data_IF_944583956166
#
_entry.id   IF_944583956166
#
_cell.length_a   1.000
_cell.length_b   1.000
_cell.length_c   1.000
_cell.angle_alpha   90.00
_cell.angle_beta   90.00
_cell.angle_gamma   90.00
#
_symmetry.space_group_name_H-M   'P 1'
#
loop_
_entity.id
_entity.type
_entity.pdbx_description
1 polymer ?
#
# COMPACT_ATOMS: atom_id res chain seq x y z
N UNK A 1 -25.83 26.66 11.97
CA UNK A 1 -25.05 25.86 12.75
C UNK A 1 -25.20 24.44 12.72
N UNK A 2 -25.00 23.38 11.56
CA UNK A 2 -25.15 21.76 11.36
C UNK A 2 -23.64 21.31 10.93
N UNK A 3 -23.03 21.28 12.63
CA UNK A 3 -21.80 20.47 12.43
C UNK A 3 -21.93 19.21 11.91
N UNK A 4 -21.08 18.54 11.39
CA UNK A 4 -20.83 17.33 11.00
C UNK A 4 -19.45 17.46 10.42
N UNK A 5 -18.44 17.27 10.91
CA UNK A 5 -17.15 16.83 10.98
C UNK A 5 -17.18 15.59 9.95
N UNK A 6 -16.77 15.77 8.68
CA UNK A 6 -16.11 15.23 7.71
C UNK A 6 -14.70 14.93 8.38
N UNK A 7 -14.73 13.71 9.22
CA UNK A 7 -14.03 12.69 9.83
C UNK A 7 -12.84 12.72 8.12
N UNK A 8 -11.38 13.23 7.82
CA UNK A 8 -10.39 12.97 6.74
C UNK A 8 -10.27 11.14 7.51
N UNK A 9 -11.30 10.73 6.51
CA UNK A 9 -10.80 9.27 6.15
C UNK A 9 -9.00 9.64 5.43
N UNK A 10 -7.81 9.17 6.27
CA UNK A 10 -6.82 9.18 5.55
C UNK A 10 -6.66 8.00 5.12
N UNK A 11 -6.95 7.90 3.83
CA UNK A 11 -7.19 7.60 2.55
C UNK A 11 -6.34 6.48 2.40
N UNK A 12 -5.99 5.41 2.60
CA UNK A 12 -5.25 4.61 3.53
C UNK A 12 -4.41 3.75 2.04
N UNK A 13 -4.11 4.60 0.76
CA UNK A 13 -4.13 3.59 -0.42
C UNK A 13 -4.56 2.55 -0.88
N UNK A 14 -5.29 2.10 -1.50
CA UNK A 14 -5.48 0.77 -2.40
C UNK A 14 -4.17 0.12 -2.51
N UNK A 15 -4.44 -1.15 -2.79
CA UNK A 15 -2.97 -2.30 -2.84
C UNK A 15 -2.99 -1.89 -4.50
N UNK A 16 -3.97 -1.50 -5.08
CA UNK A 16 -3.54 -1.41 -6.46
C UNK A 16 -2.82 0.55 -6.64
N UNK A 17 -2.97 1.44 -5.84
CA UNK A 17 -2.19 2.25 -5.97
C UNK A 17 -1.10 2.25 -5.04
N UNK A 18 -0.84 1.51 -4.10
CA UNK A 18 0.54 1.37 -3.84
C UNK A 18 1.30 0.06 -5.31
N UNK A 19 0.61 -0.40 -5.58
CA UNK A 19 1.83 -1.32 -6.96
C UNK A 19 1.69 -0.06 -8.10
N UNK A 20 0.75 0.88 -8.26
CA UNK A 20 1.28 1.89 -9.56
C UNK A 20 2.25 2.93 -8.84
N UNK A 21 2.42 3.54 -7.39
CA UNK A 21 3.41 3.97 -7.10
C UNK A 21 4.27 3.10 -7.22
N UNK A 22 4.47 1.99 -7.09
CA UNK A 22 5.70 1.34 -7.01
C UNK A 22 6.35 1.37 -8.51
N UNK A 23 5.82 0.86 -9.55
CA UNK A 23 5.82 1.14 -11.09
C UNK A 23 6.42 2.48 -11.48
N UNK A 24 6.07 3.76 -10.73
CA UNK A 24 6.56 5.21 -10.75
C UNK A 24 7.71 4.93 -10.15
N UNK A 25 7.81 4.44 -9.13
CA UNK A 25 9.62 4.94 -8.51
C UNK A 25 10.50 3.66 -9.57
N UNK A 26 9.62 2.40 -10.09
CA UNK A 26 10.74 1.95 -10.66
C UNK A 26 11.83 2.13 -11.95
N UNK A 27 9.84 3.26 -12.62
CA UNK A 27 10.03 3.86 -13.87
C UNK A 27 11.29 5.66 -13.18
N UNK A 28 11.26 5.99 -12.14
CA UNK A 28 12.12 7.16 -11.92
C UNK A 28 13.42 6.80 -11.58
N UNK A 29 13.53 5.33 -11.00
CA UNK A 29 14.97 4.59 -10.91
C UNK A 29 15.45 4.56 -12.54
N UNK A 30 14.94 4.11 -13.20
CA UNK A 30 15.19 3.56 -14.33
C UNK A 30 15.85 4.89 -15.13
N UNK A 31 15.39 6.12 -15.04
CA UNK A 31 15.71 7.18 -15.64
C UNK A 31 17.60 7.50 -15.65
N UNK A 32 18.24 8.03 -16.98
CA UNK A 32 19.58 8.23 -16.79
C UNK A 32 20.09 9.10 -16.29
N UNK A 33 19.11 10.09 -16.44
CA UNK A 33 19.79 11.29 -14.96
C UNK A 33 19.52 11.30 -13.68
N UNK A 34 19.12 9.78 -13.57
CA UNK A 34 19.21 9.78 -11.55
C UNK A 34 20.19 9.89 -11.32
N UNK A 35 20.25 10.51 -10.20
CA UNK A 35 21.36 10.61 -9.30
C UNK A 35 21.73 10.05 -8.18
N UNK A 36 23.42 9.19 -7.65
CA UNK A 36 22.90 8.77 -6.79
C UNK A 36 22.20 8.76 -5.47
N UNK A 37 22.01 9.79 -5.13
CA UNK A 37 21.04 10.09 -4.01
C UNK A 37 19.70 9.62 -3.69
N UNK A 38 19.46 10.43 -5.30
CA UNK A 38 17.74 10.38 -5.60
C UNK A 38 17.43 8.84 -5.79
N UNK A 39 18.44 8.02 -6.23
CA UNK A 39 18.31 6.61 -6.65
C UNK A 39 18.52 5.95 -5.36
N UNK A 40 18.98 6.26 -3.73
CA UNK A 40 18.60 5.92 -2.83
C UNK A 40 17.40 6.47 -2.13
N UNK A 41 17.07 7.54 -2.07
CA UNK A 41 15.57 8.01 -1.94
C UNK A 41 14.59 7.26 -2.29
N UNK A 42 14.40 6.84 -3.86
CA UNK A 42 13.48 5.79 -5.06
C UNK A 42 13.96 4.51 -3.80
N UNK A 43 14.98 4.03 -3.78
CA UNK A 43 14.80 2.67 -3.14
C UNK A 43 14.22 2.79 -2.02
N UNK A 44 14.38 3.66 -0.86
CA UNK A 44 14.23 3.54 0.11
C UNK A 44 12.07 3.76 0.10
N UNK A 45 12.04 4.60 -0.92
CA UNK A 45 10.36 4.90 -0.98
C UNK A 45 9.92 3.24 -1.57
N UNK A 46 10.28 2.79 -3.01
CA UNK A 46 9.82 1.42 -2.62
C UNK A 46 9.98 0.21 -1.67
N UNK A 47 10.96 0.19 -1.00
CA UNK A 47 11.02 -0.37 0.13
C UNK A 47 9.79 -0.49 1.02
N UNK A 48 9.39 1.35 1.49
CA UNK A 48 8.31 1.65 2.13
C UNK A 48 6.82 0.93 2.03
N UNK A 49 6.51 1.22 0.71
CA UNK A 49 5.72 0.72 -0.49
C UNK A 49 5.43 -0.93 -0.67
N UNK A 50 6.70 -0.83 -0.43
CA UNK A 50 6.54 -3.01 -0.30
C UNK A 50 6.20 -3.47 1.25
N UNK A 51 6.61 -2.51 1.91
CA UNK A 51 5.81 -3.15 3.48
C UNK A 51 4.60 -2.78 3.83
N UNK A 52 4.03 -1.73 3.18
CA UNK A 52 2.53 -1.23 3.19
C UNK A 52 1.66 -2.10 2.66
N UNK A 53 1.86 -2.69 1.01
CA UNK A 53 1.56 -3.82 0.46
C UNK A 53 1.22 -5.14 1.57
N UNK A 54 2.70 -5.40 1.77
CA UNK A 54 2.76 -6.89 2.54
C UNK A 54 1.70 -6.27 4.08
N UNK A 55 1.67 -5.46 4.22
CA UNK A 55 0.67 -5.45 5.83
C UNK A 55 -0.61 -5.42 5.40
N UNK A 56 -1.27 -4.87 4.00
CA UNK A 56 -2.56 -5.03 3.50
C UNK A 56 -2.76 -6.45 3.25
N UNK A 57 -1.96 -6.77 2.59
CA UNK A 57 -2.19 -8.16 2.31
C UNK A 57 -2.04 -8.86 3.40
N UNK A 58 -1.37 -9.21 4.52
CA UNK A 58 -1.86 -9.84 5.57
C UNK A 58 -3.25 -9.42 6.58
N UNK A 59 -3.27 -8.16 6.47
CA UNK A 59 -4.72 -8.01 7.35
C UNK A 59 -5.90 -8.29 6.12
N UNK A 60 -5.55 -7.98 5.40
CA UNK A 60 -6.83 -9.34 4.41
C UNK A 60 -6.81 -10.84 4.83
N UNK A 61 -5.37 -11.57 4.75
CA UNK A 61 -5.44 -12.91 5.31
C UNK A 61 -5.98 -13.31 6.94
N UNK A 62 -5.60 -11.95 7.71
CA UNK A 62 -6.19 -12.26 9.10
C UNK A 62 -7.86 -11.91 8.79
N UNK A 63 -8.32 -11.09 8.13
CA UNK A 63 -10.01 -11.03 8.25
C UNK A 63 -10.37 -12.20 7.44
N UNK A 64 -10.32 -12.48 6.53
CA UNK A 64 -10.44 -14.08 5.96
C UNK A 64 -10.02 -15.26 6.89
N UNK A 65 -9.45 -15.56 7.62
CA UNK A 65 -9.41 -16.54 8.48
C UNK A 65 -10.32 -16.00 9.94
N UNK A 66 -10.51 -14.71 10.44
CA UNK A 66 -11.80 -14.63 11.42
C UNK A 66 -12.82 -14.83 10.91
N UNK A 67 -13.56 -14.39 9.21
CA UNK A 67 -15.04 -14.75 8.95
C UNK A 67 -14.61 -16.75 9.00
N UNK A 68 -13.28 -17.19 8.99
CA UNK A 68 -13.37 -19.01 8.61
C UNK A 68 -13.62 -19.39 10.09
N UNK A 69 -13.39 -18.26 11.27
CA UNK A 69 -13.71 -18.80 12.34
C UNK A 69 -15.31 -18.59 13.09
N UNK A 70 -15.54 -17.57 12.39
CA UNK A 70 -17.07 -16.89 13.05
C UNK A 70 -17.94 -17.62 11.70
N UNK A 71 -17.82 -19.16 10.62
CA UNK A 71 -19.00 -19.40 10.20
C UNK A 71 -19.14 -19.00 8.83
N UNK A 72 -17.63 -19.34 7.81
CA UNK A 72 -17.88 -19.77 6.44
C UNK A 72 -18.05 -18.57 5.71
N UNK A 73 -17.09 -17.84 4.88
CA UNK A 73 -16.58 -18.36 3.28
C UNK A 73 -15.31 -19.21 3.50
N UNK A 74 -15.23 -20.34 2.59
CA UNK A 74 -14.22 -21.00 1.91
C UNK A 74 -13.66 -20.82 0.87
N UNK A 75 -12.45 -20.70 0.21
CA UNK A 75 -12.02 -20.52 -1.30
C UNK A 75 -10.70 -20.66 -1.21
N UNK A 76 -10.00 -21.78 -1.88
CA UNK A 76 -9.46 -21.99 -2.87
C UNK A 76 -9.30 -23.57 -3.33
#
# INVERSE_FOLDING_TARGET
MTDRETAKEQETRTLEESFQALEQVMSEMSKEDVSLEESFALYHQGVKLLQECNQKIDAVEKKMLLLDEEGEIHEF
#
